data_IF_023837124381
#
_entry.id   IF_023837124381
#
_cell.length_a   1.000
_cell.length_b   1.000
_cell.length_c   1.000
_cell.angle_alpha   90.00
_cell.angle_beta   90.00
_cell.angle_gamma   90.00
#
_symmetry.space_group_name_H-M   'P 1'
#
loop_
_entity.id
_entity.type
_entity.pdbx_description
1 polymer ?
#
# COMPACT_ATOMS: atom_id res chain seq x y z
N UNK A 1 -21.61 -22.31 -30.47
CA UNK A 1 -20.92 -22.73 -29.48
C UNK A 1 -20.28 -21.86 -28.54
N UNK A 2 -20.02 -21.40 -27.87
CA UNK A 2 -19.10 -20.27 -27.02
C UNK A 2 -17.81 -21.15 -26.72
N UNK A 3 -17.07 -20.03 -27.30
CA UNK A 3 -15.54 -20.81 -26.78
C UNK A 3 -15.50 -21.16 -25.47
N UNK A 4 -14.33 -22.26 -25.12
CA UNK A 4 -14.04 -22.66 -23.57
C UNK A 4 -13.10 -21.37 -23.19
N UNK A 5 -13.03 -21.66 -22.34
CA UNK A 5 -11.90 -20.59 -21.56
C UNK A 5 -10.38 -20.62 -22.27
N UNK A 6 -9.58 -21.85 -22.21
CA UNK A 6 -8.53 -22.12 -23.27
C UNK A 6 -8.65 -21.81 -24.35
N UNK A 7 -9.50 -22.20 -24.97
CA UNK A 7 -9.90 -21.62 -26.73
C UNK A 7 -9.46 -19.88 -27.05
N UNK A 8 -10.52 -19.52 -25.97
CA UNK A 8 -10.31 -17.99 -25.73
C UNK A 8 -9.24 -17.46 -25.43
N UNK A 9 -8.54 -17.78 -24.70
CA UNK A 9 -7.15 -17.92 -24.11
C UNK A 9 -6.13 -17.81 -25.31
N UNK A 10 -6.36 -19.37 -26.46
CA UNK A 10 -5.34 -19.16 -27.26
C UNK A 10 -5.09 -18.08 -28.44
N UNK A 11 -6.66 -17.56 -28.44
CA UNK A 11 -7.47 -16.38 -29.62
C UNK A 11 -6.67 -15.36 -29.44
N UNK A 12 -7.22 -14.76 -27.97
CA UNK A 12 -6.62 -13.74 -27.64
C UNK A 12 -5.04 -13.67 -27.76
N UNK A 13 -4.30 -14.93 -27.29
CA UNK A 13 -2.78 -14.70 -27.35
C UNK A 13 -2.36 -14.56 -28.82
N UNK A 14 -3.32 -15.59 -29.47
CA UNK A 14 -2.85 -15.33 -31.16
C UNK A 14 -2.58 -14.10 -31.53
N UNK A 15 -4.10 -13.00 -31.43
CA UNK A 15 -4.04 -11.80 -31.88
C UNK A 15 -3.18 -11.03 -31.37
N UNK A 16 -3.11 -10.83 -30.09
CA UNK A 16 -1.84 -9.87 -30.07
C UNK A 16 -0.69 -10.25 -30.56
N UNK A 17 -0.27 -11.74 -30.73
CA UNK A 17 1.03 -11.91 -31.23
C UNK A 17 1.24 -11.51 -32.70
N UNK A 18 -0.12 -11.67 -33.48
CA UNK A 18 -0.14 -11.03 -35.03
C UNK A 18 -0.35 -9.48 -35.14
N UNK A 19 -1.09 -8.75 -33.99
CA UNK A 19 -1.65 -7.50 -33.89
C UNK A 19 -0.05 -6.53 -33.67
N UNK A 20 0.67 -6.80 -32.82
CA UNK A 20 1.64 -6.27 -31.82
C UNK A 20 3.11 -7.12 -32.01
N UNK A 21 3.49 -7.10 -33.18
CA UNK A 21 4.65 -7.96 -33.35
C UNK A 21 5.95 -7.81 -32.64
N UNK A 22 5.88 -6.24 -32.56
CA UNK A 22 7.12 -5.50 -31.44
C UNK A 22 7.01 -5.85 -30.09
N UNK A 23 5.84 -6.37 -30.08
CA UNK A 23 5.70 -6.37 -28.34
C UNK A 23 5.72 -7.73 -28.02
N UNK A 24 6.23 -8.75 -28.50
CA UNK A 24 6.05 -10.44 -28.85
C UNK A 24 6.65 -10.68 -27.21
N UNK A 25 6.30 -11.34 -26.56
CA UNK A 25 7.30 -11.82 -24.92
C UNK A 25 6.57 -11.45 -23.79
N UNK A 26 6.10 -9.99 -24.40
CA UNK A 26 5.52 -9.24 -23.22
C UNK A 26 4.26 -9.85 -22.63
N UNK A 27 3.11 -10.01 -23.80
CA UNK A 27 2.11 -10.87 -22.97
C UNK A 27 2.60 -12.68 -23.59
N UNK A 28 1.92 -12.83 -22.44
CA UNK A 28 1.97 -14.28 -22.02
C UNK A 28 1.01 -15.03 -21.26
N UNK A 29 1.47 -16.24 -21.14
CA UNK A 29 0.16 -17.23 -20.02
C UNK A 29 1.08 -17.53 -18.97
N UNK A 30 0.19 -17.46 -18.11
CA UNK A 30 0.58 -18.01 -16.33
C UNK A 30 0.50 -19.38 -16.17
N UNK A 31 1.42 -20.73 -16.25
CA UNK A 31 1.09 -21.79 -16.19
C UNK A 31 0.95 -22.10 -15.04
N UNK A 32 0.00 -22.11 -14.34
CA UNK A 32 -0.58 -22.60 -13.25
C UNK A 32 -1.30 -23.93 -13.10
N UNK A 33 -1.14 -24.40 -14.10
CA UNK A 33 -2.04 -25.65 -14.18
C UNK A 33 -0.93 -27.21 -14.08
N UNK A 34 -1.05 -27.63 -13.16
CA UNK A 34 -0.29 -29.29 -13.08
C UNK A 34 -1.13 -30.59 -13.27
N UNK A 35 -0.50 -31.65 -14.24
CA UNK A 35 -0.56 -32.53 -14.43
C UNK A 35 -1.14 -33.54 -13.43
N UNK A 36 -0.68 -33.66 -12.15
CA UNK A 36 -0.89 -34.25 -11.45
C UNK A 36 -0.36 -34.13 -10.40
N UNK A 37 -0.34 -34.73 -8.97
CA UNK A 37 -0.55 -34.04 -7.50
C UNK A 37 1.09 -34.04 -7.09
N UNK A 38 1.75 -34.84 -7.77
CA UNK A 38 3.38 -35.33 -7.50
C UNK A 38 3.73 -33.45 -8.26
N UNK A 39 3.76 -33.45 -9.11
CA UNK A 39 4.21 -32.02 -9.92
C UNK A 39 3.36 -31.14 -9.37
N UNK A 40 2.37 -30.99 -9.26
CA UNK A 40 1.17 -29.78 -8.31
C UNK A 40 2.35 -29.49 -7.30
N UNK A 41 2.94 -30.38 -6.44
CA UNK A 41 4.03 -30.14 -5.34
C UNK A 41 5.02 -29.53 -5.63
N UNK A 42 5.80 -30.25 -6.34
CA UNK A 42 7.15 -29.56 -6.60
C UNK A 42 6.86 -28.16 -7.93
N UNK A 43 5.78 -28.10 -8.67
CA UNK A 43 5.59 -26.39 -9.11
C UNK A 43 4.86 -25.69 -7.69
N UNK A 44 4.48 -25.95 -7.01
CA UNK A 44 4.40 -25.18 -5.61
C UNK A 44 5.47 -24.64 -4.56
N UNK A 45 6.28 -25.68 -4.95
CA UNK A 45 8.18 -25.60 -4.50
C UNK A 45 8.79 -24.52 -5.03
N UNK A 46 8.44 -24.39 -6.57
CA UNK A 46 8.81 -23.84 -6.91
C UNK A 46 8.52 -22.14 -7.57
N UNK A 47 7.13 -21.87 -6.48
CA UNK A 47 6.72 -20.96 -6.61
C UNK A 47 5.30 -20.83 -7.24
N UNK A 48 4.98 -21.77 -8.21
CA UNK A 48 3.28 -21.33 -8.91
C UNK A 48 2.76 -21.84 -7.54
N UNK A 49 2.11 -20.15 -7.59
CA UNK A 49 0.84 -19.67 -6.62
C UNK A 49 -0.51 -20.42 -7.23
N UNK A 50 -1.79 -20.37 -6.56
CA UNK A 50 -3.10 -20.50 -6.85
C UNK A 50 -3.58 -19.26 -7.02
N UNK A 51 -4.27 -19.70 -8.07
CA UNK A 51 -5.42 -18.12 -8.27
C UNK A 51 -4.87 -16.91 -9.10
N UNK A 52 -3.51 -17.30 -9.69
CA UNK A 52 -2.72 -16.29 -10.71
C UNK A 52 -3.63 -16.00 -11.93
N UNK A 53 -3.67 -15.02 -12.93
CA UNK A 53 -4.72 -14.82 -13.57
C UNK A 53 -3.72 -15.32 -14.99
N UNK A 54 -4.74 -15.70 -15.68
CA UNK A 54 -4.48 -16.77 -16.75
C UNK A 54 -3.31 -16.08 -17.70
N UNK A 55 -3.54 -14.88 -18.02
CA UNK A 55 -2.40 -14.14 -19.00
C UNK A 55 -1.85 -12.55 -18.10
N UNK A 56 -0.34 -12.84 -18.36
CA UNK A 56 0.18 -11.53 -17.79
C UNK A 56 0.84 -10.39 -18.87
N UNK A 57 0.65 -9.62 -18.89
CA UNK A 57 1.04 -8.24 -20.13
C UNK A 57 2.07 -7.42 -19.29
N UNK A 58 3.32 -7.11 -19.73
CA UNK A 58 3.93 -6.17 -18.97
C UNK A 58 3.98 -5.23 -19.87
N UNK A 59 3.51 -4.04 -19.89
CA UNK A 59 3.53 -3.11 -20.50
C UNK A 59 3.91 -1.63 -20.39
N UNK A 60 4.75 -0.45 -20.83
CA UNK A 60 5.13 0.39 -20.56
C UNK A 60 5.12 0.79 -18.66
N UNK A 61 6.07 0.03 -18.60
CA UNK A 61 6.40 0.10 -16.74
C UNK A 61 5.29 -0.72 -16.15
N UNK A 62 3.90 -1.11 -16.61
CA UNK A 62 3.07 -1.75 -15.65
C UNK A 62 2.83 -3.03 -16.09
N UNK A 63 2.62 -3.89 -14.79
CA UNK A 63 1.84 -4.94 -15.18
C UNK A 63 0.48 -5.48 -15.30
N UNK A 64 -0.14 -6.08 -16.28
CA UNK A 64 -1.59 -5.74 -16.56
C UNK A 64 -1.62 -7.89 -16.29
N UNK A 65 -2.45 -7.91 -15.46
CA UNK A 65 -2.76 -9.31 -15.32
C UNK A 65 -4.00 -9.36 -15.83
N UNK A 66 -4.65 -10.73 -16.85
CA UNK A 66 -5.56 -10.75 -17.53
C UNK A 66 -6.22 -11.80 -17.34
N UNK A 67 -7.24 -12.12 -16.25
CA UNK A 67 -8.41 -13.52 -16.11
C UNK A 67 -9.14 -13.58 -17.10
N UNK A 68 -9.63 -14.83 -17.57
CA UNK A 68 -10.25 -14.74 -18.52
C UNK A 68 -11.58 -15.83 -18.42
N UNK A 69 -13.19 -15.57 -18.37
CA UNK A 69 -13.53 -16.07 -17.77
C UNK A 69 -14.50 -16.54 -18.98
N UNK A 70 -15.43 -17.57 -19.19
CA UNK A 70 -16.29 -17.79 -19.82
C UNK A 70 -17.79 -17.06 -19.63
N UNK A 71 -18.47 -16.67 -20.50
CA UNK A 71 -19.83 -15.81 -20.60
C UNK A 71 -20.58 -16.20 -19.00
N UNK A 72 -20.31 -17.11 -18.05
CA UNK A 72 -21.06 -17.38 -16.60
C UNK A 72 -19.88 -17.69 -15.87
N UNK A 73 -18.58 -17.90 -16.02
CA UNK A 73 -17.70 -17.77 -15.52
C UNK A 73 -17.31 -17.03 -14.57
N UNK A 74 -17.22 -16.87 -12.96
CA UNK A 74 -17.04 -16.46 -12.27
C UNK A 74 -15.47 -16.44 -10.94
N UNK A 75 -15.04 -15.84 -10.99
CA UNK A 75 -13.38 -15.20 -9.76
C UNK A 75 -13.75 -15.93 -8.95
N UNK A 76 -12.88 -17.08 -8.23
CA UNK A 76 -12.83 -18.03 -7.39
C UNK A 76 -12.28 -17.48 -6.62
N UNK A 77 -12.18 -17.06 -5.18
CA UNK A 77 -11.83 -16.80 -3.39
C UNK A 77 -10.61 -16.67 -3.63
N UNK A 78 -9.35 -17.37 -4.31
CA UNK A 78 -8.26 -17.18 -4.34
C UNK A 78 -7.75 -16.53 -5.67
N UNK A 79 -8.46 -16.38 -6.65
CA UNK A 79 -8.62 -15.45 -7.72
C UNK A 79 -8.72 -13.91 -7.24
N UNK A 80 -9.63 -13.49 -6.18
CA UNK A 80 -9.88 -12.17 -6.25
C UNK A 80 -8.73 -11.85 -5.04
N UNK A 81 -8.11 -12.62 -4.18
CA UNK A 81 -7.14 -12.23 -3.03
C UNK A 81 -6.21 -12.30 -4.47
N UNK A 82 -5.66 -12.79 -5.23
CA UNK A 82 -4.55 -12.52 -5.82
C UNK A 82 -4.79 -10.99 -6.64
N UNK A 83 -5.78 -10.69 -7.25
CA UNK A 83 -6.18 -9.50 -7.78
C UNK A 83 -6.02 -8.35 -7.05
N UNK A 84 -6.31 -8.53 -5.45
CA UNK A 84 -6.38 -7.64 -4.49
C UNK A 84 -4.82 -7.12 -4.00
N UNK A 85 -3.87 -8.24 -4.42
CA UNK A 85 -2.91 -7.80 -3.85
C UNK A 85 -1.76 -7.68 -5.10
N UNK A 86 -2.22 -7.79 -6.42
CA UNK A 86 -1.98 -6.96 -7.68
C UNK A 86 -1.90 -5.57 -7.48
N UNK A 87 -3.63 -5.73 -7.15
CA UNK A 87 -3.98 -3.83 -7.22
C UNK A 87 -3.03 -2.96 -6.26
N UNK A 88 -2.99 -3.72 -4.83
CA UNK A 88 -2.17 -2.97 -3.80
C UNK A 88 -0.57 -2.67 -4.07
N UNK A 89 0.09 -3.51 -4.93
CA UNK A 89 0.94 -2.89 -5.44
C UNK A 89 1.36 -2.27 -6.99
N UNK A 90 0.07 -1.40 -7.21
CA UNK A 90 -0.12 -0.77 -8.18
C UNK A 90 -0.40 -1.24 -9.48
N UNK A 91 -0.28 -2.80 -9.76
CA UNK A 91 -0.20 -3.92 -10.92
C UNK A 91 -1.72 -3.43 -11.33
N UNK A 92 -2.46 -3.56 -12.45
CA UNK A 92 -3.79 -3.50 -12.96
C UNK A 92 -4.60 -5.39 -13.44
N UNK A 93 -5.81 -5.32 -12.33
CA UNK A 93 -6.23 -6.41 -13.18
C UNK A 93 -7.33 -6.34 -13.53
N UNK A 94 -7.75 -7.20 -14.81
CA UNK A 94 -8.22 -6.96 -15.90
C UNK A 94 -8.95 -8.51 -15.87
N UNK A 95 -10.86 -8.47 -16.25
CA UNK A 95 -11.67 -9.80 -16.07
C UNK A 95 -12.35 -9.61 -17.32
N UNK A 96 -12.06 -10.89 -18.35
CA UNK A 96 -12.14 -10.14 -19.60
C UNK A 96 -13.35 -11.81 -20.18
N UNK A 97 -14.39 -11.70 -20.40
CA UNK A 97 -15.53 -12.84 -20.57
C UNK A 97 -15.79 -13.01 -22.19
N UNK A 98 -14.83 -12.13 -23.17
CA UNK A 98 -15.06 -12.48 -24.71
C UNK A 98 -13.83 -11.87 -25.48
N UNK A 99 -13.47 -12.43 -26.44
CA UNK A 99 -12.47 -11.91 -27.25
C UNK A 99 -12.29 -10.42 -27.93
N UNK A 100 -13.47 -9.69 -28.04
CA UNK A 100 -13.68 -8.32 -28.05
C UNK A 100 -13.90 -7.63 -27.25
N UNK A 101 -13.91 -8.28 -25.59
CA UNK A 101 -13.10 -7.25 -24.58
C UNK A 101 -11.60 -7.19 -24.61
N UNK A 102 -10.96 -8.27 -25.33
CA UNK A 102 -9.66 -8.37 -24.61
C UNK A 102 -9.01 -7.44 -25.73
N UNK A 103 -9.88 -7.12 -27.04
CA UNK A 103 -9.00 -6.53 -27.64
C UNK A 103 -9.39 -4.77 -27.64
N UNK A 104 -10.17 -4.52 -26.72
CA UNK A 104 -10.80 -3.15 -26.60
C UNK A 104 -9.80 -3.07 -24.83
N UNK A 105 -9.73 -3.84 -24.46
CA UNK A 105 -7.93 -3.59 -23.14
C UNK A 105 -7.16 -3.44 -24.19
N UNK A 106 -6.52 -3.99 -24.79
CA UNK A 106 -5.14 -3.94 -25.03
C UNK A 106 -4.81 -2.82 -26.35
N UNK A 107 -6.00 -2.30 -27.26
CA UNK A 107 -6.10 -1.09 -27.99
C UNK A 107 -5.99 -0.03 -26.87
N UNK A 108 -7.04 0.11 -25.24
CA UNK A 108 -6.84 1.04 -24.59
C UNK A 108 -5.35 1.28 -23.96
N UNK A 109 -4.66 -0.13 -23.60
CA UNK A 109 -3.82 0.11 -23.43
C UNK A 109 -2.36 1.10 -24.03
N UNK A 110 -2.74 0.41 -25.29
CA UNK A 110 -1.50 1.15 -26.32
C UNK A 110 -1.56 2.22 -26.58
N UNK A 111 -3.30 2.63 -26.36
CA UNK A 111 -3.73 4.54 -26.88
C UNK A 111 -3.40 5.30 -25.73
N UNK A 112 -3.75 4.67 -24.47
CA UNK A 112 -3.35 5.38 -23.19
C UNK A 112 -1.98 6.18 -22.76
N UNK A 113 -1.05 4.94 -23.44
CA UNK A 113 0.55 5.35 -23.51
C UNK A 113 0.66 6.57 -24.99
N UNK A 114 0.32 5.84 -25.75
CA UNK A 114 0.55 6.99 -26.77
C UNK A 114 -0.21 8.21 -26.51
N UNK A 115 -0.65 8.51 -26.48
CA UNK A 115 -1.39 9.78 -26.02
C UNK A 115 -0.52 10.63 -24.58
N UNK A 116 0.12 10.10 -23.62
CA UNK A 116 0.48 10.67 -22.37
C UNK A 116 2.34 10.85 -22.86
N UNK A 117 2.71 9.76 -23.81
CA UNK A 117 4.19 9.97 -23.88
C UNK A 117 4.56 11.45 -25.00
N UNK A 118 4.00 12.16 -25.87
CA UNK A 118 4.14 13.03 -26.27
C UNK A 118 3.69 14.42 -25.86
N UNK A 119 2.87 14.22 -24.73
CA UNK A 119 2.68 15.37 -23.73
C UNK A 119 3.30 15.67 -22.47
N UNK A 120 4.34 14.58 -22.36
CA UNK A 120 5.60 15.30 -21.37
C UNK A 120 7.00 15.48 -22.28
N UNK A 121 7.03 15.34 -23.92
CA UNK A 121 7.84 15.72 -24.65
C UNK A 121 7.43 17.15 -25.33
N UNK A 122 5.99 17.46 -25.19
CA UNK A 122 5.41 19.04 -25.78
C UNK A 122 5.48 20.16 -24.97
N UNK A 123 6.04 19.83 -23.90
CA UNK A 123 5.65 21.49 -23.14
C UNK A 123 7.22 21.11 -22.12
N UNK A 124 8.34 21.77 -22.94
CA UNK A 124 9.18 22.04 -21.46
C UNK A 124 9.28 22.96 -20.28
N UNK A 125 7.91 23.80 -20.54
CA UNK A 125 7.70 24.62 -19.66
C UNK A 125 7.38 24.41 -18.50
N UNK A 126 6.32 23.07 -18.77
CA UNK A 126 5.26 22.85 -17.21
C UNK A 126 6.41 21.71 -16.28
N UNK A 127 7.52 20.85 -16.76
CA UNK A 127 8.23 19.98 -15.99
C UNK A 127 9.13 21.13 -14.74
N UNK A 128 9.04 22.85 -15.18
CA UNK A 128 9.39 23.56 -14.51
C UNK A 128 8.28 23.92 -13.34
N UNK A 129 7.22 23.70 -13.59
CA UNK A 129 5.85 24.29 -13.03
C UNK A 129 5.65 23.04 -11.52
N UNK A 130 5.91 21.69 -12.28
CA UNK A 130 5.92 20.81 -11.19
C UNK A 130 6.89 19.88 -10.13
N UNK A 131 8.09 20.81 -10.64
CA UNK A 131 9.52 20.24 -9.71
C UNK A 131 9.11 21.55 -8.81
N UNK A 132 9.15 23.21 -9.41
CA UNK A 132 8.61 23.85 -8.33
C UNK A 132 7.56 23.58 -7.53
N UNK A 133 6.53 22.89 -7.72
CA UNK A 133 5.60 22.67 -6.66
C UNK A 133 6.03 21.81 -5.74
N UNK A 134 6.48 20.63 -5.91
CA UNK A 134 7.17 19.60 -5.20
C UNK A 134 8.24 19.96 -4.38
N UNK A 135 8.99 21.10 -4.79
CA UNK A 135 9.81 21.84 -3.81
C UNK A 135 9.54 22.56 -3.32
N UNK A 136 9.00 23.66 -3.67
CA UNK A 136 7.69 24.39 -1.98
C UNK A 136 6.72 23.33 -1.35
N UNK A 137 6.16 22.57 -1.79
CA UNK A 137 5.24 21.34 -0.90
C UNK A 137 6.31 20.67 0.11
N UNK A 138 7.76 20.87 0.13
CA UNK A 138 8.70 20.14 0.82
C UNK A 138 8.98 20.77 1.43
N UNK A 139 9.37 22.36 1.13
CA UNK A 139 10.16 23.55 2.09
C UNK A 139 9.02 24.20 2.70
N UNK A 140 7.94 23.78 2.23
CA UNK A 140 6.61 24.53 3.23
C UNK A 140 5.90 23.12 4.09
N UNK A 141 6.12 21.88 4.04
CA UNK A 141 5.64 20.89 5.18
C UNK A 141 6.95 21.25 6.03
N UNK A 142 8.65 20.91 5.70
CA UNK A 142 9.52 21.22 6.75
C UNK A 142 9.29 22.58 7.54
N UNK A 143 8.70 23.63 7.27
CA UNK A 143 8.64 25.00 7.78
C UNK A 143 7.25 24.98 8.23
N UNK A 144 6.33 23.85 8.46
CA UNK A 144 5.02 23.95 9.25
C UNK A 144 5.63 22.96 10.31
N UNK A 145 6.28 21.89 9.94
CA UNK A 145 6.44 20.84 11.22
C UNK A 145 7.71 21.71 11.98
N UNK A 146 8.71 22.75 11.39
CA UNK A 146 8.91 23.20 12.72
C UNK A 146 8.31 24.58 13.78
N UNK A 147 7.54 25.19 12.59
CA UNK A 147 6.42 25.92 13.36
C UNK A 147 5.84 25.06 14.84
N UNK A 148 4.89 23.46 14.31
CA UNK A 148 4.43 22.98 15.00
C UNK A 148 5.20 22.46 16.43
N UNK A 149 6.28 21.88 15.79
CA UNK A 149 7.57 21.70 16.98
C UNK A 149 7.95 22.75 17.90
N UNK A 150 8.21 24.31 17.77
CA UNK A 150 8.47 25.57 18.02
C UNK A 150 7.24 25.44 19.43
N UNK A 151 5.94 25.87 18.43
CA UNK A 151 4.29 25.56 18.85
C UNK A 151 4.20 24.83 20.41
N UNK A 152 4.46 23.36 20.33
CA UNK A 152 4.57 22.17 20.93
C UNK A 152 5.28 22.24 22.10
N UNK A 153 6.87 22.92 21.62
CA UNK A 153 7.56 23.24 23.19
C UNK A 153 7.38 24.54 23.70
N UNK A 154 6.91 25.42 22.98
CA UNK A 154 5.73 26.79 24.01
C UNK A 154 4.94 26.31 24.88
N UNK A 155 3.93 25.99 24.19
CA UNK A 155 2.92 25.49 24.80
C UNK A 155 3.18 24.66 26.26
N UNK A 156 4.37 23.50 25.83
CA UNK A 156 4.49 22.62 26.89
C UNK A 156 5.14 23.14 28.16
N UNK A 157 6.10 24.61 27.68
CA UNK A 157 6.55 25.44 28.81
C UNK A 157 5.48 26.49 29.69
N UNK A 158 4.47 26.78 28.84
CA UNK A 158 3.52 27.46 29.31
C UNK A 158 3.21 26.29 30.62
N UNK A 159 2.57 25.21 30.29
CA UNK A 159 1.91 23.61 31.06
C UNK A 159 3.15 23.58 32.25
N UNK A 160 4.43 23.80 32.04
CA UNK A 160 5.45 23.45 33.60
C UNK A 160 5.25 25.02 34.31
N UNK A 161 5.54 26.09 33.38
CA UNK A 161 4.96 27.09 34.09
C UNK A 161 4.18 27.24 35.22
N UNK A 162 3.07 26.88 34.46
CA UNK A 162 1.51 27.07 35.41
C UNK A 162 1.14 25.95 36.30
N UNK A 163 2.25 24.65 35.98
CA UNK A 163 2.21 23.30 37.35
C UNK A 163 3.17 24.09 37.77
N UNK A 164 4.16 25.17 38.47
CA UNK A 164 5.24 25.44 39.04
C UNK A 164 4.54 26.39 40.23
N UNK A 165 3.86 27.46 39.10
CA UNK A 165 3.27 27.97 40.04
C UNK A 165 1.92 28.01 40.93
N UNK A 166 1.24 26.38 40.24
CA UNK A 166 0.24 25.89 41.38
C UNK A 166 1.08 25.12 42.54
N UNK A 167 2.19 24.90 42.32
CA UNK A 167 2.94 24.06 42.70
C UNK A 167 3.33 25.36 43.87
N UNK A 168 4.00 26.45 43.51
CA UNK A 168 4.68 27.37 44.61
C UNK A 168 3.46 27.79 45.55
N UNK A 169 2.19 28.02 45.08
CA UNK A 169 1.26 28.54 45.72
C UNK A 169 0.52 27.49 46.52
N UNK A 170 0.99 26.43 46.68
CA UNK A 170 0.48 25.14 47.93
C UNK A 170 1.76 24.83 48.74
N UNK A 171 1.67 25.44 50.00
CA UNK A 171 2.66 25.41 50.99
C UNK A 171 3.42 26.08 51.02
N UNK A 172 4.04 27.08 52.72
CA UNK A 172 3.39 26.50 53.82
C UNK A 172 2.88 27.32 54.46
N UNK A 173 2.21 26.79 55.02
CA UNK A 173 1.27 27.10 56.36
C UNK A 173 1.72 26.46 58.27
N UNK A 174 2.40 26.26 57.84
CA UNK A 174 3.52 25.77 58.86
C UNK A 174 4.67 26.16 59.84
N UNK A 175 4.74 27.20 60.56
CA UNK A 175 5.07 27.52 61.53
C UNK A 175 4.55 27.68 62.58
N UNK A 176 4.89 27.37 63.72
CA UNK A 176 4.85 27.77 65.40
C UNK A 176 3.97 27.30 65.93
N UNK A 177 4.13 26.30 66.81
CA UNK A 177 4.07 26.33 68.36
C UNK A 177 4.24 24.97 69.03
N UNK A 178 4.69 25.47 69.94
CA UNK A 178 5.95 24.73 70.92
C UNK A 178 5.04 23.68 71.58
N UNK A 179 5.36 22.76 72.38
CA UNK A 179 5.59 21.74 73.02
C UNK A 179 4.65 22.02 74.35
N UNK A 180 3.43 21.08 74.58
CA UNK A 180 3.30 20.86 76.53
C UNK A 180 2.95 19.45 76.53
N UNK A 181 3.93 18.84 77.31
CA UNK A 181 3.96 17.33 78.14
C UNK A 181 2.52 16.83 77.81
N UNK A 182 2.53 15.56 78.07
CA UNK A 182 2.22 14.26 79.09
C UNK A 182 2.97 13.26 78.73
N UNK A 183 2.97 12.10 80.10
CA UNK A 183 3.62 11.32 80.51
C UNK A 183 2.59 10.25 80.06
N UNK A 184 2.84 9.13 79.72
CA UNK A 184 4.09 7.75 80.49
C UNK A 184 4.75 6.65 79.25
N UNK A 185 5.75 6.41 79.77
CA UNK A 185 6.31 5.63 80.02
C UNK A 185 5.59 4.32 80.07
N UNK A 186 6.14 3.54 79.50
CA UNK A 186 6.98 2.01 80.15
C UNK A 186 7.22 1.43 78.16
N UNK A 187 8.43 0.58 77.84
CA UNK A 187 9.23 0.04 78.58
C UNK A 187 9.14 -1.12 77.23
N UNK A 188 10.25 -1.60 77.07
CA UNK A 188 11.06 -3.32 77.21
C UNK A 188 10.20 -4.26 76.48
N UNK A 189 10.54 -4.93 75.16
CA UNK A 189 11.67 -5.59 75.03
C UNK A 189 11.81 -6.63 73.93
N UNK A 190 12.86 -6.85 73.01
CA UNK A 190 13.64 -7.75 72.58
C UNK A 190 12.56 -8.97 71.98
N UNK A 191 12.52 -9.99 70.80
CA UNK A 191 13.94 -9.91 69.85
C UNK A 191 13.37 -11.33 69.05
N UNK A 192 13.72 -11.57 68.08
CA UNK A 192 13.83 -13.33 67.56
C UNK A 192 13.14 -14.03 67.79
N UNK A 193 12.24 -14.68 66.97
CA UNK A 193 12.66 -15.36 65.19
C UNK A 193 11.62 -15.83 64.79
#
# INVERSE_FOLDING_TARGET
>A
MQPTESRLQGLCFQWHWNTFPHYRGLLHMNNNTSQNAIKGALNRSMGVVRGVADLEYFFASTGHFIELKSQEGIQSEEQKLFQARIEEQGGYYHIIHSYDEFKQLITAIHTGYMITLPMLFYCPGLLAAFTYLRVCSYVGLLSLTFLFHRLLHFLLAQKTKQKRAKNSKASPLRAIARPAEFLSLRTYTTNHD
#
